data_IF_935940216960
#
_entry.id   IF_935940216960
#
_cell.length_a   1.000
_cell.length_b   1.000
_cell.length_c   1.000
_cell.angle_alpha   90.00
_cell.angle_beta   90.00
_cell.angle_gamma   90.00
#
_symmetry.space_group_name_H-M   'P 1'
#
loop_
_entity.id
_entity.type
_entity.pdbx_description
1 polymer ?
#
# COMPACT_ATOMS: atom_id res chain seq x y z
N UNK A 1 7.34 -2.68 2.49
CA UNK A 1 7.97 -1.10 1.89
C UNK A 1 8.24 -1.24 0.96
N UNK A 2 9.43 -1.80 0.57
CA UNK A 2 10.15 -1.52 -1.20
C UNK A 2 9.14 -2.27 -2.11
N UNK A 3 9.17 -3.75 -2.10
CA UNK A 3 7.55 -4.26 -2.89
C UNK A 3 6.82 -3.35 -3.19
N UNK A 4 5.94 -2.95 -1.94
CA UNK A 4 4.67 -2.46 -1.86
C UNK A 4 5.12 -0.73 -3.05
N UNK A 5 6.06 -0.11 -2.93
CA UNK A 5 6.87 0.80 -4.00
C UNK A 5 6.93 0.33 -5.34
N UNK A 6 7.12 -0.39 -5.62
CA UNK A 6 7.62 -1.14 -6.99
C UNK A 6 6.14 -1.26 -7.32
N UNK A 7 5.33 -2.39 -6.32
CA UNK A 7 4.32 -2.14 -7.22
C UNK A 7 3.30 -1.33 -7.22
N UNK A 8 3.16 -0.09 -6.59
CA UNK A 8 1.95 0.67 -6.84
C UNK A 8 2.92 1.61 -7.61
N UNK A 9 3.87 1.76 -8.06
CA UNK A 9 4.28 2.24 -9.14
C UNK A 9 4.34 2.03 -10.73
N UNK A 10 4.17 0.52 -10.89
CA UNK A 10 3.64 -0.40 -11.66
C UNK A 10 1.85 -0.46 -11.78
N UNK A 11 1.03 -0.26 -10.83
CA UNK A 11 -0.03 -0.08 -10.82
C UNK A 11 -0.70 1.48 -11.39
N UNK A 12 0.27 2.44 -10.76
CA UNK A 12 -0.22 3.86 -11.46
C UNK A 12 -0.09 3.76 -13.29
N UNK A 13 0.68 3.09 -14.07
CA UNK A 13 1.10 2.83 -15.73
C UNK A 13 0.04 2.03 -15.69
N UNK A 14 -0.66 1.25 -15.29
CA UNK A 14 -1.43 0.13 -15.66
C UNK A 14 -2.84 0.99 -15.49
N UNK A 15 -3.23 1.54 -14.43
CA UNK A 15 -4.09 2.19 -14.47
C UNK A 15 -4.38 3.33 -15.35
N UNK A 16 -3.33 4.25 -14.95
CA UNK A 16 -3.33 5.18 -16.16
C UNK A 16 -3.62 4.83 -17.82
N UNK A 17 -3.13 3.45 -17.76
CA UNK A 17 -3.79 3.39 -19.55
C UNK A 17 -4.79 2.93 -19.72
N UNK A 18 -6.05 2.20 -18.33
CA UNK A 18 -6.71 1.65 -18.49
C UNK A 18 -8.12 2.88 -18.40
N UNK A 19 -7.52 4.16 -18.33
CA UNK A 19 -8.69 5.72 -18.10
C UNK A 19 -9.15 5.68 -19.17
N UNK A 20 -10.41 5.77 -19.64
CA UNK A 20 -11.47 6.26 -20.88
C UNK A 20 -10.68 7.79 -21.47
N UNK A 21 -9.71 8.54 -20.99
CA UNK A 21 -9.37 10.02 -20.78
C UNK A 21 -7.71 9.48 -21.83
N UNK A 22 -7.16 8.55 -21.52
CA UNK A 22 -5.84 7.74 -22.92
C UNK A 22 -6.35 7.21 -24.02
N UNK A 23 -5.56 7.54 -24.89
CA UNK A 23 -5.40 6.71 -26.12
C UNK A 23 -4.92 5.32 -26.18
N UNK A 24 -3.82 5.26 -25.33
CA UNK A 24 -2.97 3.72 -24.98
C UNK A 24 -4.49 3.04 -25.15
N UNK A 25 -4.19 1.81 -25.91
CA UNK A 25 -5.29 0.67 -26.20
C UNK A 25 -6.41 0.44 -26.80
N UNK A 26 -6.42 1.39 -27.72
CA UNK A 26 -7.73 1.43 -28.54
C UNK A 26 -8.59 2.36 -27.60
N UNK A 27 -10.08 1.92 -28.23
CA UNK A 27 -11.71 2.55 -28.12
C UNK A 27 -12.57 1.72 -27.40
N UNK A 28 -12.17 0.57 -27.01
CA UNK A 28 -12.73 -0.93 -26.59
C UNK A 28 -12.73 -0.50 -25.28
N UNK A 29 -14.03 0.04 -24.47
CA UNK A 29 -14.67 0.62 -23.54
C UNK A 29 -14.34 -0.40 -22.08
N UNK A 30 -14.49 -1.55 -23.43
CA UNK A 30 -14.52 -3.05 -22.12
C UNK A 30 -12.69 -3.25 -21.77
N UNK A 31 -12.28 -3.47 -22.95
CA UNK A 31 -10.93 -3.67 -22.86
C UNK A 31 -10.20 -2.61 -21.39
N UNK A 32 -10.17 -1.46 -21.59
CA UNK A 32 -9.46 -0.51 -20.98
C UNK A 32 -10.13 -0.50 -19.41
N UNK A 33 -11.65 -0.77 -19.44
CA UNK A 33 -12.39 -1.30 -17.70
C UNK A 33 -11.02 -1.84 -17.24
N UNK A 34 -10.96 -3.80 -18.28
CA UNK A 34 -9.97 -4.23 -17.41
C UNK A 34 -8.73 -4.21 -16.84
N UNK A 35 -8.03 -3.51 -18.11
CA UNK A 35 -7.00 -2.72 -17.37
C UNK A 35 -6.87 -1.84 -16.36
N UNK A 36 -7.53 -0.92 -16.03
CA UNK A 36 -8.06 -0.02 -14.86
C UNK A 36 -8.26 -1.14 -13.37
N UNK A 37 -8.83 -1.99 -13.77
CA UNK A 37 -9.13 -3.15 -12.50
C UNK A 37 -8.30 -3.86 -12.60
N UNK A 38 -7.37 -3.94 -13.35
CA UNK A 38 -6.29 -5.09 -12.92
C UNK A 38 -5.01 -3.69 -12.08
N UNK A 39 -5.27 -2.74 -12.62
CA UNK A 39 -4.37 -1.42 -11.85
C UNK A 39 -4.78 -1.80 -10.24
N UNK A 40 -6.22 -1.52 -9.91
CA UNK A 40 -7.00 -1.33 -8.98
C UNK A 40 -6.42 -2.96 -7.59
N UNK A 41 -6.97 -3.98 -8.58
CA UNK A 41 -5.97 -5.13 -7.98
C UNK A 41 -4.54 -5.07 -7.67
N UNK A 42 -3.73 -4.41 -8.28
CA UNK A 42 -2.40 -4.66 -8.15
C UNK A 42 -2.30 -3.06 -6.78
N UNK A 43 -2.85 -2.44 -6.84
CA UNK A 43 -2.47 -1.55 -5.64
C UNK A 43 -3.20 -1.77 -4.81
N UNK A 44 -4.59 -2.84 -4.65
CA UNK A 44 -4.95 -3.14 -2.97
C UNK A 44 -3.80 -3.90 -2.70
N UNK A 45 -3.03 -4.75 -3.50
CA UNK A 45 -1.62 -6.29 -3.07
C UNK A 45 -0.88 -5.20 -2.50
N UNK A 46 -0.22 -3.72 -3.27
CA UNK A 46 0.97 -2.90 -2.80
C UNK A 46 0.29 -2.38 -1.84
N UNK A 47 -1.09 -1.92 -1.46
CA UNK A 47 -1.07 -1.53 -0.27
C UNK A 47 -1.20 -2.70 0.93
N UNK A 48 -1.59 -3.61 1.00
CA UNK A 48 -1.56 -4.58 1.86
C UNK A 48 -0.24 -5.11 2.06
N UNK A 49 0.71 -5.06 1.63
CA UNK A 49 1.82 -5.70 1.60
C UNK A 49 2.82 -4.16 2.53
N UNK A 50 1.87 -3.01 2.24
CA UNK A 50 2.35 -1.79 3.24
C UNK A 50 2.13 -2.23 4.29
N UNK A 51 0.64 -1.95 4.76
CA UNK A 51 -0.01 -2.78 5.84
C UNK A 51 0.84 -3.64 6.70
N UNK A 52 0.90 -4.68 6.30
CA UNK A 52 1.54 -5.87 6.92
C UNK A 52 2.75 -5.62 7.56
N UNK A 53 3.95 -4.94 6.60
CA UNK A 53 5.06 -4.16 7.12
C UNK A 53 5.25 -3.32 8.11
N UNK A 54 4.25 -2.14 8.01
CA UNK A 54 4.03 -1.30 9.50
C UNK A 54 3.30 -2.44 10.64
N UNK A 55 2.45 -2.68 10.35
CA UNK A 55 1.60 -3.27 10.89
C UNK A 55 2.57 -5.06 12.00
N UNK A 56 3.67 -5.45 11.33
CA UNK A 56 4.51 -6.02 12.08
C UNK A 56 6.00 -5.32 13.00
N UNK A 57 6.21 -4.49 12.14
CA UNK A 57 7.06 -3.07 13.18
C UNK A 57 6.23 -2.73 14.04
N UNK A 58 5.05 -2.62 14.32
CA UNK A 58 4.60 -1.80 15.17
C UNK A 58 4.01 -2.80 16.65
N UNK A 59 3.98 -3.87 15.72
CA UNK A 59 4.06 -5.08 16.89
C UNK A 59 5.10 -5.78 17.82
N UNK A 60 6.03 -5.48 17.14
CA UNK A 60 7.47 -5.77 17.47
C UNK A 60 8.00 -4.54 18.46
N UNK A 61 7.80 -2.92 18.16
CA UNK A 61 7.44 -1.98 19.26
C UNK A 61 6.57 -2.51 20.52
N UNK A 62 5.23 -2.63 20.29
CA UNK A 62 4.28 -2.83 21.72
C UNK A 62 5.08 -4.48 22.17
N UNK A 63 5.80 -5.50 21.57
CA UNK A 63 5.92 -6.52 22.22
C UNK A 63 7.74 -6.02 23.15
N UNK A 64 8.30 -5.38 22.73
CA UNK A 64 9.43 -5.11 23.40
C UNK A 64 8.96 -4.10 24.53
N UNK A 65 7.89 -3.37 24.07
CA UNK A 65 7.51 -1.93 25.56
C UNK A 65 7.42 -2.76 27.12
N UNK A 66 6.22 -3.74 26.26
CA UNK A 66 5.96 -4.85 27.32
C UNK A 66 6.72 -5.86 28.00
N UNK A 67 7.33 -6.05 27.43
CA UNK A 67 8.49 -7.05 27.88
C UNK A 67 9.52 -6.79 29.43
N UNK A 68 9.42 -7.49 30.24
CA UNK A 68 9.52 -7.48 31.30
C UNK A 68 11.17 -7.37 31.97
N UNK A 69 12.08 -8.12 30.18
CA UNK A 69 13.63 -8.46 30.03
C UNK A 69 13.92 -7.47 29.62
N UNK A 70 13.71 -6.05 28.94
CA UNK A 70 13.77 -5.57 28.09
C UNK A 70 14.14 -3.45 29.50
N UNK A 71 15.58 -3.10 29.50
CA UNK A 71 15.42 -2.44 30.01
C UNK A 71 14.76 -1.05 29.92
N UNK A 72 13.90 -0.26 30.62
CA UNK A 72 13.41 0.69 30.21
C UNK A 72 14.28 1.76 29.08
N UNK A 73 15.55 1.40 29.30
CA UNK A 73 16.32 3.12 28.90
C UNK A 73 16.66 2.63 26.97
N UNK A 74 16.01 1.53 26.78
CA UNK A 74 15.91 0.93 25.63
C UNK A 74 14.49 0.59 24.96
N UNK A 75 13.32 1.31 25.56
CA UNK A 75 12.07 0.83 24.80
C UNK A 75 11.90 2.22 23.82
N UNK A 76 11.32 1.40 22.23
CA UNK A 76 11.00 2.69 22.02
C UNK A 76 9.36 2.91 21.57
N UNK A 77 9.09 4.15 21.07
CA UNK A 77 7.80 4.28 21.15
C UNK A 77 7.45 4.19 19.99
N UNK A 78 6.06 4.57 19.29
CA UNK A 78 5.80 4.52 18.00
C UNK A 78 5.93 6.22 17.43
N UNK A 79 6.94 5.71 16.41
CA UNK A 79 7.54 7.10 15.37
C UNK A 79 6.78 7.91 14.28
N UNK A 80 6.48 8.76 14.14
CA UNK A 80 5.52 9.60 13.20
C UNK A 80 5.00 8.75 11.55
N UNK A 81 6.28 8.16 11.17
CA UNK A 81 6.67 7.78 10.27
C UNK A 81 5.54 6.07 10.30
N UNK A 82 4.61 5.63 11.20
CA UNK A 82 4.04 4.28 11.15
C UNK A 82 2.86 4.93 10.52
N UNK A 83 2.28 5.88 11.38
CA UNK A 83 1.36 6.23 11.30
C UNK A 83 1.03 6.58 9.84
N UNK A 84 1.72 7.52 9.64
CA UNK A 84 2.16 7.51 7.99
C UNK A 84 2.17 6.35 7.28
N UNK A 85 2.51 5.37 7.56
CA UNK A 85 2.58 4.04 6.91
C UNK A 85 1.21 3.36 6.43
N UNK A 86 0.81 3.47 7.92
CA UNK A 86 -1.05 3.07 8.38
C UNK A 86 -1.67 3.87 6.93
N UNK A 87 -2.00 4.86 7.14
CA UNK A 87 -2.77 6.03 6.74
C UNK A 87 -2.42 6.03 5.21
N UNK A 88 -1.10 5.78 4.81
CA UNK A 88 -0.95 5.84 3.59
C UNK A 88 -1.80 3.92 2.86
N UNK A 89 -1.12 3.19 3.43
CA UNK A 89 -1.73 1.71 3.12
C UNK A 89 -2.87 1.86 2.86
N UNK A 90 -3.95 1.90 3.88
CA UNK A 90 -5.59 2.49 4.04
C UNK A 90 -6.11 3.48 2.61
N UNK A 91 -4.97 4.20 2.19
CA UNK A 91 -5.49 5.25 1.05
C UNK A 91 -5.05 4.53 -0.37
N UNK A 92 -4.27 3.75 -0.17
CA UNK A 92 -3.80 2.57 -1.30
C UNK A 92 -4.85 1.84 -1.75
N UNK A 93 -5.35 1.15 -0.82
CA UNK A 93 -6.23 0.06 -0.64
C UNK A 93 -7.77 0.68 -1.04
N UNK A 94 -7.96 1.59 -0.55
CA UNK A 94 -9.31 2.10 -0.76
C UNK A 94 -9.67 2.95 -2.02
N UNK A 95 -8.31 3.40 -2.43
CA UNK A 95 -7.89 3.88 -4.49
C UNK A 95 -8.23 2.54 -4.91
N UNK A 96 -7.49 1.73 -4.73
CA UNK A 96 -7.40 0.63 -5.31
C UNK A 96 -8.33 -0.06 -5.66
N UNK A 97 -9.44 -0.21 -4.12
CA UNK A 97 -10.76 -0.58 -4.56
C UNK A 97 -11.80 0.23 -5.23
N UNK A 98 -11.90 1.36 -5.20
CA UNK A 98 -12.07 2.65 -5.98
C UNK A 98 -12.46 2.34 -7.84
N UNK A 99 -11.10 1.58 -8.11
CA UNK A 99 -10.39 1.71 -9.38
C UNK A 99 -11.04 0.43 -10.33
#
# INVERSE_FOLDING_TARGET
MVVSLVLGFLAMFVATMGMKCTRCGGDDKVKKARIAMGGGIIFIVAGLAALVACSWYGHQIVTDFYNPLIPTNIKYEFGPAIFIGWAGSALVILGGALL
#
